data_IF_753807494031
#
_entry.id   IF_753807494031
#
_cell.length_a   1.000
_cell.length_b   1.000
_cell.length_c   1.000
_cell.angle_alpha   90.00
_cell.angle_beta   90.00
_cell.angle_gamma   90.00
#
_symmetry.space_group_name_H-M   'P 1'
#
loop_
_entity.id
_entity.type
_entity.pdbx_description
1 polymer ?
#
# COMPACT_ATOMS: atom_id res chain seq x y z
N UNK A 1 41.43 39.01 12.76
CA UNK A 1 40.31 38.84 14.19
C UNK A 1 39.68 38.57 13.21
N UNK A 2 39.17 36.83 12.79
CA UNK A 2 37.57 36.42 12.11
C UNK A 2 36.85 35.29 13.21
N UNK A 3 35.71 35.49 14.09
CA UNK A 3 35.11 34.92 14.77
C UNK A 3 34.41 34.59 14.43
N UNK A 4 34.10 33.22 13.89
CA UNK A 4 31.94 32.88 13.87
C UNK A 4 31.64 32.31 12.96
N UNK A 5 32.34 30.84 12.63
CA UNK A 5 31.72 29.94 12.01
C UNK A 5 30.84 28.89 13.01
N UNK A 6 29.65 29.28 13.26
CA UNK A 6 28.59 29.12 14.01
C UNK A 6 28.07 27.34 13.30
N UNK A 7 28.69 26.24 13.86
CA UNK A 7 28.75 24.73 13.46
C UNK A 7 27.36 24.59 14.34
N UNK A 8 26.24 24.23 13.01
CA UNK A 8 24.96 23.80 13.19
C UNK A 8 25.06 22.33 13.76
N UNK A 9 24.81 21.62 14.86
CA UNK A 9 25.21 20.88 15.21
C UNK A 9 23.99 19.63 14.80
N UNK A 10 23.83 18.76 13.95
CA UNK A 10 23.05 17.95 13.55
C UNK A 10 22.18 17.21 14.99
N UNK A 11 21.21 17.29 15.47
CA UNK A 11 20.92 16.95 16.84
C UNK A 11 21.23 15.00 16.33
N UNK A 12 21.07 14.56 16.83
CA UNK A 12 21.83 13.06 17.34
C UNK A 12 20.00 12.73 17.70
N UNK A 13 19.23 11.95 16.78
CA UNK A 13 18.32 11.29 17.66
C UNK A 13 18.54 10.81 18.89
N UNK A 14 17.99 11.29 19.65
CA UNK A 14 17.97 11.26 21.87
C UNK A 14 16.49 9.98 21.14
N UNK A 15 17.05 8.83 21.97
CA UNK A 15 16.07 8.04 22.33
C UNK A 15 15.31 8.81 23.55
N UNK A 16 14.19 9.22 23.25
CA UNK A 16 12.99 9.80 23.71
C UNK A 16 12.03 8.87 24.17
N UNK A 17 12.17 7.50 23.71
CA UNK A 17 11.09 6.24 24.31
C UNK A 17 10.95 6.69 25.80
N UNK A 18 9.33 6.88 26.27
CA UNK A 18 9.04 6.44 27.16
C UNK A 18 9.11 5.46 27.48
N UNK A 19 8.86 5.04 28.74
CA UNK A 19 9.30 3.28 29.09
C UNK A 19 7.81 2.78 29.02
N UNK A 20 7.46 2.03 27.86
CA UNK A 20 6.26 1.22 27.37
C UNK A 20 5.64 2.05 26.13
N UNK A 21 5.93 2.76 25.43
CA UNK A 21 5.23 3.31 24.34
C UNK A 21 5.70 2.24 22.88
N UNK A 22 4.73 2.01 22.61
CA UNK A 22 4.96 1.52 21.48
C UNK A 22 5.13 2.28 20.40
N UNK A 23 6.61 2.18 20.08
CA UNK A 23 7.00 2.94 18.35
C UNK A 23 5.96 3.10 17.16
N UNK A 24 5.44 3.67 17.11
CA UNK A 24 4.35 4.14 16.00
C UNK A 24 5.22 4.39 14.46
N UNK A 25 5.57 3.36 14.01
CA UNK A 25 5.79 2.93 12.83
C UNK A 25 5.12 3.13 11.35
N UNK A 26 5.28 3.69 10.62
CA UNK A 26 4.55 3.95 9.49
C UNK A 26 3.85 2.36 9.11
N UNK A 27 2.74 2.41 8.82
CA UNK A 27 1.74 0.59 8.31
C UNK A 27 1.73 0.68 6.58
N UNK A 28 1.86 -0.26 6.49
CA UNK A 28 1.58 -0.73 4.86
C UNK A 28 0.18 -0.14 4.46
N UNK A 29 0.58 0.22 3.68
CA UNK A 29 -0.85 1.46 2.24
C UNK A 29 -2.22 -0.08 2.31
N UNK A 30 -1.50 -1.34 1.59
CA UNK A 30 -2.59 -2.12 1.02
C UNK A 30 -2.12 -3.38 1.61
N UNK A 31 -3.11 -4.18 1.69
CA UNK A 31 -3.02 -5.62 1.80
C UNK A 31 -2.34 -6.50 0.65
N UNK A 32 -1.15 -6.11 1.03
CA UNK A 32 -0.49 -7.33 0.35
C UNK A 32 0.22 -8.85 0.55
N UNK A 33 0.26 -9.72 -0.42
CA UNK A 33 0.72 -11.18 -0.16
C UNK A 33 2.10 -11.03 -0.18
N UNK A 34 2.01 -11.62 0.90
CA UNK A 34 3.96 -12.53 1.48
C UNK A 34 4.58 -10.63 2.04
N UNK A 35 3.36 -9.75 2.32
CA UNK A 35 3.97 -8.48 3.06
C UNK A 35 4.32 -8.78 4.63
N UNK A 36 5.55 -8.43 4.56
CA UNK A 36 7.03 -8.45 5.77
C UNK A 36 6.54 -7.50 6.99
N UNK A 37 5.24 -7.10 7.70
CA UNK A 37 4.90 -6.38 8.14
C UNK A 37 5.29 -7.04 9.28
N UNK A 38 4.78 -8.79 9.72
CA UNK A 38 4.93 -9.75 11.07
C UNK A 38 6.08 -9.77 11.56
N UNK A 39 7.12 -10.10 10.34
CA UNK A 39 8.81 -10.19 10.45
C UNK A 39 9.34 -9.20 10.66
N UNK A 40 9.04 -8.09 10.48
CA UNK A 40 10.41 -6.85 10.75
C UNK A 40 10.71 -6.42 11.99
N UNK A 41 10.44 -7.03 12.60
CA UNK A 41 10.57 -6.83 14.27
C UNK A 41 11.80 -7.79 14.33
N UNK A 42 11.60 -9.07 14.07
CA UNK A 42 12.73 -10.17 14.16
C UNK A 42 14.07 -9.38 12.87
N UNK A 43 14.17 -8.81 12.41
CA UNK A 43 15.24 -8.47 11.65
C UNK A 43 15.23 -6.85 11.24
N UNK A 44 14.45 -5.97 12.13
CA UNK A 44 14.86 -4.87 11.87
C UNK A 44 16.53 -4.20 12.47
N UNK A 45 16.65 -4.81 13.67
CA UNK A 45 17.99 -5.20 14.06
C UNK A 45 19.51 -5.14 13.25
N UNK A 46 19.01 -5.50 11.78
CA UNK A 46 20.16 -6.30 11.08
C UNK A 46 20.03 -5.04 9.55
N UNK A 47 19.33 -4.22 9.74
CA UNK A 47 19.02 -3.25 9.04
C UNK A 47 20.06 -2.03 9.15
N UNK A 48 21.31 -1.89 8.10
CA UNK A 48 22.02 -0.77 8.08
C UNK A 48 21.17 0.49 8.70
N UNK A 49 22.68 1.02 9.56
CA UNK A 49 22.27 2.31 9.96
C UNK A 49 22.43 3.46 9.16
N UNK A 50 23.21 3.28 8.37
CA UNK A 50 24.18 4.41 7.66
C UNK A 50 24.26 3.26 6.01
N UNK A 51 23.60 4.52 5.20
CA UNK A 51 23.38 4.02 3.86
C UNK A 51 22.78 5.45 3.25
N UNK A 52 23.59 5.24 1.80
CA UNK A 52 23.11 6.82 1.18
C UNK A 52 21.98 6.43 0.90
N UNK A 53 21.61 5.52 0.06
CA UNK A 53 20.27 4.86 -0.68
C UNK A 53 19.68 4.03 -0.23
N UNK A 54 18.48 3.84 0.00
CA UNK A 54 17.82 2.59 0.30
C UNK A 54 16.93 2.34 -1.03
N UNK A 55 17.11 1.06 -1.02
CA UNK A 55 17.08 0.05 -2.68
C UNK A 55 16.09 -0.88 -2.60
N UNK A 56 14.53 -0.90 -2.98
CA UNK A 56 13.80 -2.02 -2.94
C UNK A 56 13.34 -2.63 -4.53
N UNK A 57 13.72 -3.09 -4.85
CA UNK A 57 14.07 -3.83 -6.40
C UNK A 57 12.36 -4.42 -6.21
N UNK A 58 11.49 -4.82 -5.00
CA UNK A 58 10.46 -5.60 -5.40
C UNK A 58 9.52 -4.89 -3.84
N UNK A 59 9.50 -4.09 -4.37
CA UNK A 59 8.34 -2.94 -2.86
C UNK A 59 7.18 -3.55 -2.63
N UNK A 60 6.44 -4.35 -3.51
CA UNK A 60 5.10 -5.13 -3.28
C UNK A 60 3.99 -3.88 -2.20
N UNK A 61 4.01 -4.68 -0.82
CA UNK A 61 3.34 -3.24 0.18
C UNK A 61 4.50 -2.38 0.87
N UNK A 62 5.23 -2.63 0.30
CA UNK A 62 6.29 -1.38 1.15
C UNK A 62 6.34 -1.12 2.76
N UNK A 63 6.37 -2.73 2.83
CA UNK A 63 6.13 -2.73 4.39
C UNK A 63 7.78 -2.26 5.46
N UNK A 64 8.56 -2.74 4.85
CA UNK A 64 10.19 -2.19 5.24
C UNK A 64 10.29 -0.53 5.05
N UNK A 65 9.63 -0.31 3.66
CA UNK A 65 10.36 0.99 3.13
C UNK A 65 9.22 2.24 4.22
N UNK A 66 8.09 2.07 4.43
CA UNK A 66 7.17 2.69 5.53
C UNK A 66 7.84 2.26 7.41
N UNK A 67 8.12 1.35 7.38
CA UNK A 67 8.85 0.85 9.01
C UNK A 67 10.16 1.84 8.88
N UNK A 68 11.02 1.68 7.99
CA UNK A 68 12.26 2.73 8.00
C UNK A 68 12.15 4.00 7.28
N UNK A 69 11.00 4.41 6.79
CA UNK A 69 11.02 6.15 6.67
C UNK A 69 12.46 6.53 6.03
N UNK A 70 13.46 5.88 4.86
CA UNK A 70 14.61 6.07 4.60
C UNK A 70 14.39 7.62 3.61
N UNK A 71 15.53 8.56 4.09
CA UNK A 71 15.45 10.14 3.54
C UNK A 71 15.30 10.09 1.93
N UNK A 72 16.52 8.75 1.41
CA UNK A 72 16.82 8.45 -0.12
C UNK A 72 16.77 7.47 -0.62
N UNK A 73 15.19 7.23 -1.66
CA UNK A 73 15.16 5.63 -2.07
C UNK A 73 14.58 5.58 -3.34
N UNK A 74 15.21 4.50 -3.30
CA UNK A 74 14.68 3.97 -4.51
C UNK A 74 13.73 2.78 -4.72
N UNK A 75 12.36 2.66 -5.20
CA UNK A 75 11.53 1.76 -5.10
C UNK A 75 10.98 0.80 -6.37
N UNK A 76 10.59 0.08 -6.71
CA UNK A 76 10.49 -0.61 -7.68
C UNK A 76 9.31 -1.62 -7.45
N UNK A 77 8.50 -1.99 -9.02
CA UNK A 77 7.96 -2.85 -8.90
C UNK A 77 7.46 -3.28 -9.88
N UNK A 78 7.31 -4.69 -10.58
CA UNK A 78 6.56 -4.56 -12.18
C UNK A 78 5.64 -4.51 -12.34
N UNK A 79 4.92 -4.69 -11.22
CA UNK A 79 3.14 -4.77 -11.13
C UNK A 79 2.66 -2.86 -11.39
N UNK A 80 2.29 -2.39 -12.50
CA UNK A 80 1.87 -1.58 -13.04
C UNK A 80 0.45 -0.79 -12.17
N UNK A 81 -0.02 -1.12 -11.90
CA UNK A 81 -1.46 -0.91 -10.53
C UNK A 81 -0.92 -0.19 -9.49
N UNK A 82 -0.29 -1.57 -9.01
CA UNK A 82 0.97 -1.07 -7.49
C UNK A 82 1.46 0.10 -7.75
N UNK A 83 1.83 0.27 -8.18
CA UNK A 83 2.98 1.54 -9.42
C UNK A 83 2.64 2.88 -8.92
N UNK A 84 1.15 2.70 -10.03
CA UNK A 84 0.72 3.64 -10.27
C UNK A 84 -0.46 4.44 -9.12
N UNK A 85 -0.66 3.51 -7.82
CA UNK A 85 -1.33 3.64 -6.79
C UNK A 85 -0.04 4.28 -5.83
N UNK A 86 0.86 3.97 -5.94
CA UNK A 86 1.86 4.82 -5.25
C UNK A 86 2.37 5.94 -5.30
N UNK A 87 2.19 6.38 -6.79
CA UNK A 87 2.73 7.84 -7.52
C UNK A 87 1.18 8.56 -7.27
N UNK A 88 0.38 8.12 -7.16
CA UNK A 88 -1.18 8.99 -7.21
C UNK A 88 -1.29 9.12 -5.50
N UNK A 89 -0.90 8.46 -4.50
CA UNK A 89 -0.25 8.29 -3.29
C UNK A 89 0.81 9.83 -2.73
N UNK A 90 1.84 9.82 -3.82
CA UNK A 90 3.05 10.67 -3.59
C UNK A 90 2.42 12.10 -4.34
N UNK A 91 1.80 12.24 -5.66
CA UNK A 91 1.59 13.57 -6.35
C UNK A 91 0.45 13.72 -6.28
N UNK A 92 -0.81 13.22 -5.66
CA UNK A 92 -2.28 13.24 -6.09
C UNK A 92 -2.73 13.19 -4.36
N UNK A 93 -2.11 13.24 -3.92
CA UNK A 93 -3.09 12.88 -2.07
C UNK A 93 -3.84 13.75 -1.75
N UNK A 94 -4.04 15.03 -1.75
CA UNK A 94 -5.08 15.80 -1.66
C UNK A 94 -6.43 14.97 -2.29
N UNK A 95 -6.92 15.13 -3.44
CA UNK A 95 -7.92 14.42 -4.69
C UNK A 95 -7.58 12.97 -4.16
N UNK A 96 -6.87 12.42 -3.98
CA UNK A 96 -7.06 10.91 -3.09
C UNK A 96 -7.85 10.68 -1.56
N UNK A 97 -7.49 11.27 -1.25
CA UNK A 97 -8.17 11.77 -0.02
C UNK A 97 -9.16 11.92 0.16
N UNK A 98 -9.42 13.23 -0.63
CA UNK A 98 -11.02 13.42 -0.96
C UNK A 98 -11.93 12.11 -1.15
N UNK A 99 -11.59 11.64 -2.46
CA UNK A 99 -11.92 10.88 -3.08
C UNK A 99 -12.27 9.17 -2.51
N UNK A 100 -11.35 9.17 -1.38
CA UNK A 100 -11.41 8.10 -0.71
C UNK A 100 -12.36 8.18 0.89
N UNK A 101 -12.25 9.85 1.13
CA UNK A 101 -13.06 10.05 2.30
C UNK A 101 -14.55 9.91 2.06
N UNK A 102 -14.60 10.43 0.83
CA UNK A 102 -16.36 10.52 0.25
C UNK A 102 -17.24 8.64 -0.01
N UNK A 103 -15.91 7.49 -0.63
CA UNK A 103 -16.09 6.35 -0.68
C UNK A 103 -16.09 6.02 1.02
N UNK A 104 -15.78 6.46 2.19
CA UNK A 104 -15.95 6.04 3.59
C UNK A 104 -17.04 6.21 3.70
N UNK A 105 -17.10 7.14 4.08
CA UNK A 105 -18.74 8.25 4.19
C UNK A 105 -19.45 7.41 3.74
N UNK A 106 -20.46 6.97 2.41
CA UNK A 106 -20.79 6.52 1.86
C UNK A 106 -21.37 4.60 2.24
N UNK A 107 -19.86 4.17 2.40
CA UNK A 107 -19.95 3.16 2.87
C UNK A 107 -20.41 2.44 3.73
N UNK A 108 -20.05 3.12 5.41
CA UNK A 108 -20.42 3.19 6.41
C UNK A 108 -21.93 3.78 6.90
N UNK A 109 -22.59 4.44 5.64
CA UNK A 109 -24.03 4.97 5.69
C UNK A 109 -24.36 3.76 5.19
N UNK A 110 -24.36 2.93 4.12
CA UNK A 110 -24.62 1.94 4.03
C UNK A 110 -25.00 0.37 4.98
N UNK A 111 -23.60 0.28 5.36
CA UNK A 111 -23.44 -0.39 6.64
C UNK A 111 -24.31 -0.59 7.52
N UNK A 112 -24.66 0.78 8.16
CA UNK A 112 -25.78 1.34 8.95
C UNK A 112 -26.65 0.77 8.62
N UNK A 113 -27.38 0.68 7.66
CA UNK A 113 -28.52 1.06 7.20
C UNK A 113 -29.06 -0.48 6.59
N UNK A 114 -27.95 -1.04 6.48
CA UNK A 114 -27.57 -2.80 6.74
C UNK A 114 -28.09 -3.58 8.01
N UNK A 115 -27.49 -2.87 8.83
CA UNK A 115 -27.36 -3.74 10.28
C UNK A 115 -28.78 -3.87 10.72
N UNK A 116 -28.93 -1.82 10.60
CA UNK A 116 -30.42 -1.44 11.07
C UNK A 116 -31.47 -2.64 10.57
N UNK A 117 -31.82 -2.52 9.03
CA UNK A 117 -32.21 -3.48 8.47
C UNK A 117 -32.63 -4.95 8.79
N UNK A 118 -31.40 -5.39 9.32
CA UNK A 118 -30.97 -7.01 10.07
C UNK A 118 -31.80 -7.15 10.97
N UNK A 119 -31.43 -5.90 11.84
CA UNK A 119 -31.77 -6.28 13.26
C UNK A 119 -33.54 -5.89 13.26
N UNK A 120 -34.09 -5.23 11.82
CA UNK A 120 -35.95 -5.32 12.04
C UNK A 120 -36.61 -6.30 11.73
N UNK A 121 -35.50 -7.22 10.48
CA UNK A 121 -35.82 -8.14 9.68
C UNK A 121 -35.07 -9.04 9.91
N UNK A 122 -35.02 -10.08 11.04
CA UNK A 122 -33.83 -11.09 11.39
C UNK A 122 -33.72 -12.09 10.64
N UNK A 123 -34.87 -12.88 10.05
CA UNK A 123 -35.06 -13.80 9.18
C UNK A 123 -35.08 -13.52 7.86
N UNK A 124 -35.26 -12.33 7.47
CA UNK A 124 -35.12 -11.67 5.65
C UNK A 124 -33.80 -11.87 5.26
N UNK A 125 -33.64 -12.04 4.31
CA UNK A 125 -32.03 -11.60 3.34
C UNK A 125 -32.56 -10.24 3.07
N UNK A 126 -31.42 -9.02 3.90
CA UNK A 126 -31.09 -7.81 3.05
C UNK A 126 -30.52 -7.59 2.78
N UNK A 127 -30.41 -6.98 1.33
CA UNK A 127 -29.35 -6.71 1.02
C UNK A 127 -28.67 -5.61 1.38
N UNK A 128 -27.16 -5.68 0.90
CA UNK A 128 -26.09 -4.79 1.76
C UNK A 128 -25.81 -3.93 0.52
N UNK A 129 -25.92 -2.57 0.28
CA UNK A 129 -25.89 -1.72 -1.03
C UNK A 129 -24.12 -1.31 -1.02
N UNK A 130 -23.28 -2.17 0.13
CA UNK A 130 -21.84 -1.82 -0.47
C UNK A 130 -21.48 -3.08 -1.26
N UNK A 131 -22.49 -4.00 -1.97
CA UNK A 131 -22.46 -5.07 -2.75
C UNK A 131 -22.44 -4.14 -4.16
N UNK A 132 -23.49 -3.89 -4.63
CA UNK A 132 -23.61 -3.27 -5.99
C UNK A 132 -22.25 -2.02 -5.75
N UNK A 133 -22.12 -1.54 -4.69
CA UNK A 133 -21.00 -0.01 -4.70
C UNK A 133 -20.05 -0.87 -5.32
N UNK A 134 -19.35 -2.03 -4.54
CA UNK A 134 -18.13 -3.03 -4.94
C UNK A 134 -18.09 -3.03 -6.59
N UNK A 135 -19.03 -3.69 -7.14
CA UNK A 135 -18.90 -4.32 -8.10
C UNK A 135 -18.97 -2.73 -9.45
N UNK A 136 -19.68 -2.02 -9.00
CA UNK A 136 -19.67 -0.87 -9.48
C UNK A 136 -18.35 0.08 -9.84
N UNK A 137 -17.73 0.19 -8.84
CA UNK A 137 -16.49 0.72 -8.61
C UNK A 137 -15.45 -0.25 -9.29
N UNK A 138 -15.30 -1.61 -9.08
CA UNK A 138 -14.58 -2.67 -9.78
C UNK A 138 -14.70 -2.60 -11.58
N UNK A 139 -16.38 -2.19 -11.97
CA UNK A 139 -15.82 -2.17 -13.44
C UNK A 139 -15.43 -0.69 -13.95
N UNK A 140 -15.56 0.75 -12.96
CA UNK A 140 -14.39 1.86 -13.14
C UNK A 140 -13.19 0.97 -13.42
N UNK A 141 -13.11 0.59 -12.30
CA UNK A 141 -11.18 0.07 -12.19
C UNK A 141 -10.99 -0.80 -14.00
N UNK A 142 -11.95 -1.64 -14.13
CA UNK A 142 -11.66 -2.52 -15.07
C UNK A 142 -11.82 -1.81 -16.70
N UNK A 143 -12.05 -0.27 -16.63
CA UNK A 143 -12.35 0.04 -17.17
C UNK A 143 -13.92 -0.12 -18.59
N UNK A 144 -14.97 -0.77 -17.66
CA UNK A 144 -15.89 -1.54 -18.33
C UNK A 144 -17.22 -0.13 -18.34
N UNK A 145 -16.46 0.81 -17.67
CA UNK A 145 -17.45 1.84 -17.20
C UNK A 145 -16.67 3.60 -16.73
N UNK A 146 -16.89 4.90 -17.28
CA UNK A 146 -16.61 5.78 -17.25
C UNK A 146 -16.04 6.02 -15.77
N UNK A 147 -15.05 6.20 -15.22
CA UNK A 147 -14.76 6.65 -14.00
C UNK A 147 -14.51 7.99 -13.91
N UNK A 148 -15.00 8.70 -12.66
CA UNK A 148 -14.34 9.90 -12.60
C UNK A 148 -13.09 10.14 -11.66
N UNK A 149 -12.91 9.03 -10.70
CA UNK A 149 -11.86 8.93 -9.42
C UNK A 149 -10.56 8.50 -9.51
N UNK A 150 -10.04 8.75 -9.45
CA UNK A 150 -8.56 8.33 -9.32
C UNK A 150 -7.84 6.69 -9.59
N UNK A 151 -7.18 6.56 -10.62
CA UNK A 151 -7.12 5.03 -10.40
C UNK A 151 -6.64 4.54 -9.23
N UNK A 152 -5.74 4.85 -8.35
CA UNK A 152 -5.36 4.47 -7.11
C UNK A 152 -6.47 5.03 -6.18
N UNK A 153 -7.36 5.56 -5.83
CA UNK A 153 -8.45 5.77 -5.32
C UNK A 153 -9.24 4.18 -5.50
N UNK A 154 -9.74 3.53 -7.18
CA UNK A 154 -10.30 2.67 -7.34
C UNK A 154 -9.60 1.73 -6.90
N UNK A 155 -8.50 1.51 -6.80
CA UNK A 155 -7.45 0.33 -6.56
C UNK A 155 -7.39 0.04 -5.03
N UNK A 156 -7.10 1.40 -4.31
CA UNK A 156 -7.41 0.73 -2.76
C UNK A 156 -8.76 0.32 -2.08
N UNK A 157 -10.06 1.29 -2.94
CA UNK A 157 -11.15 1.13 -2.28
C UNK A 157 -11.04 -0.68 -2.54
N UNK A 158 -11.23 -1.48 -3.86
CA UNK A 158 -11.24 -2.73 -4.38
C UNK A 158 -10.15 -3.14 -3.51
N UNK A 159 -8.60 -3.26 -2.84
CA UNK A 159 -7.92 -4.08 -2.21
C UNK A 159 -8.43 -4.20 -0.86
N UNK A 160 -9.06 -3.01 -0.05
CA UNK A 160 -9.62 -2.86 0.84
C UNK A 160 -10.35 -3.90 1.10
N UNK A 161 -11.88 -3.51 0.19
CA UNK A 161 -13.15 -4.26 0.24
C UNK A 161 -13.17 -5.49 -0.55
N UNK A 162 -12.42 -6.39 -1.46
CA UNK A 162 -12.48 -7.22 -1.77
C UNK A 162 -12.08 -8.70 -1.12
N UNK A 163 -12.72 -9.45 -1.16
CA UNK A 163 -13.18 -11.04 -0.55
C UNK A 163 -11.26 -11.18 -0.32
N UNK A 164 -10.72 -10.95 0.81
CA UNK A 164 -9.44 -11.55 1.83
C UNK A 164 -8.59 -10.52 1.14
N UNK A 165 -9.08 -8.93 0.43
CA UNK A 165 -7.42 -8.39 0.39
C UNK A 165 -6.89 -8.89 -1.07
N UNK A 166 -7.47 -10.47 -2.08
CA UNK A 166 -6.40 -10.67 -3.15
C UNK A 166 -6.28 -9.46 -4.14
N UNK A 167 -5.31 -9.98 -4.76
CA UNK A 167 -4.96 -9.21 -6.05
C UNK A 167 -4.95 -10.62 -7.27
N UNK A 168 -6.15 -10.58 -7.87
CA UNK A 168 -6.34 -11.27 -9.22
C UNK A 168 -6.95 -11.22 -10.45
N UNK A 169 -6.64 -11.34 -11.43
CA UNK A 169 -6.78 -10.81 -12.81
C UNK A 169 -7.45 -12.45 -13.74
N UNK A 170 -8.14 -11.91 -13.97
CA UNK A 170 -8.95 -13.07 -15.45
C UNK A 170 -7.68 -13.13 -16.38
N UNK A 171 -7.73 -13.72 -17.61
CA UNK A 171 -7.55 -14.10 -18.85
C UNK A 171 -7.11 -12.59 -19.49
N UNK A 172 -8.19 -11.82 -19.24
CA UNK A 172 -8.81 -10.88 -20.15
C UNK A 172 -8.15 -9.63 -19.38
N UNK A 173 -7.09 -9.63 -18.40
CA UNK A 173 -5.89 -8.88 -17.35
C UNK A 173 -6.94 -8.16 -16.75
N UNK A 174 -8.79 -8.59 -16.37
CA UNK A 174 -9.69 -7.60 -15.65
C UNK A 174 -9.69 -7.96 -14.31
N UNK A 175 -9.27 -7.66 -13.36
CA UNK A 175 -9.53 -7.22 -11.69
C UNK A 175 -11.30 -8.56 -11.44
N UNK A 176 -11.09 -9.47 -11.05
CA UNK A 176 -11.71 -10.48 -10.69
C UNK A 176 -12.36 -10.92 -9.18
N UNK A 177 -11.79 -10.47 -8.18
CA UNK A 177 -11.84 -10.65 -6.73
C UNK A 177 -13.49 -10.27 -6.37
N UNK A 178 -14.07 -11.35 -5.76
CA UNK A 178 -15.31 -10.57 -5.68
C UNK A 178 -15.15 -9.77 -4.14
N UNK A 179 -16.92 -9.05 -4.17
CA UNK A 179 -16.54 -8.62 -2.71
C UNK A 179 -16.39 -9.15 -1.35
N UNK A 180 -15.97 -8.84 -0.39
CA UNK A 180 -15.69 -9.11 0.63
C UNK A 180 -16.49 -8.85 1.98
N UNK A 181 -17.56 -8.44 2.01
CA UNK A 181 -18.26 -8.05 3.19
C UNK A 181 -17.84 -7.78 4.10
N UNK A 182 -16.62 -7.07 4.36
CA UNK A 182 -16.28 -6.07 5.23
C UNK A 182 -17.40 -5.35 6.20
N UNK A 183 -17.12 -5.38 7.10
CA UNK A 183 -18.23 -3.75 8.02
C UNK A 183 -17.75 -2.61 7.85
N UNK A 184 -16.36 -2.55 7.71
CA UNK A 184 -15.89 -1.27 7.28
C UNK A 184 -14.55 -1.01 6.67
N UNK A 185 -14.89 0.30 5.77
CA UNK A 185 -14.11 0.62 4.84
C UNK A 185 -13.09 1.61 5.66
N UNK A 186 -11.79 1.84 5.83
CA UNK A 186 -10.93 2.39 6.51
C UNK A 186 -10.06 3.24 5.71
N UNK A 187 -9.84 4.33 5.51
CA UNK A 187 -8.86 4.93 5.00
C UNK A 187 -8.31 6.12 5.78
N UNK A 188 -8.38 5.80 7.39
CA UNK A 188 -7.24 7.03 8.27
C UNK A 188 -6.19 6.14 8.51
N UNK A 189 -5.61 5.22 8.04
CA UNK A 189 -4.06 4.59 7.74
C UNK A 189 -3.43 5.37 6.50
N UNK A 190 -4.08 6.46 5.99
CA UNK A 190 -3.27 6.75 4.65
C UNK A 190 -2.72 8.30 5.37
N UNK A 191 -1.52 8.31 5.69
CA UNK A 191 -1.52 9.61 6.58
C UNK A 191 -0.65 10.46 5.33
N UNK A 192 -0.76 11.65 5.53
CA UNK A 192 0.66 12.54 4.90
C UNK A 192 2.13 12.30 4.89
N UNK A 193 2.59 12.17 5.93
CA UNK A 193 3.73 10.98 5.89
C UNK A 193 4.26 9.92 5.01
N UNK A 194 2.70 9.26 4.50
CA UNK A 194 3.10 8.14 3.42
C UNK A 194 3.27 8.97 1.81
N UNK A 195 2.36 9.78 1.78
CA UNK A 195 3.32 11.22 0.75
C UNK A 195 4.00 11.49 0.39
N UNK A 196 5.01 12.41 1.73
CA UNK A 196 5.88 12.79 1.61
C UNK A 196 7.51 11.71 1.70
N UNK A 197 6.76 10.20 2.08
CA UNK A 197 7.96 9.80 1.45
C UNK A 197 8.28 8.91 0.60
N UNK A 198 6.60 9.15 -0.15
CA UNK A 198 6.77 8.96 -1.50
C UNK A 198 7.20 9.43 -2.58
N UNK A 199 7.05 10.93 -2.55
CA UNK A 199 7.89 12.15 -3.27
C UNK A 199 9.11 11.94 -2.69
N UNK A 200 9.98 11.86 -1.41
CA UNK A 200 10.80 11.73 -1.67
C UNK A 200 11.42 10.40 -2.02
N UNK A 201 10.91 9.33 -2.48
CA UNK A 201 11.68 8.41 -3.09
C UNK A 201 11.48 8.40 -5.12
N UNK A 202 12.41 7.81 -5.47
CA UNK A 202 12.54 7.33 -6.98
C UNK A 202 11.41 6.34 -7.28
N UNK A 203 10.05 6.55 -8.07
CA UNK A 203 9.12 5.11 -7.87
C UNK A 203 9.83 4.64 -8.66
N UNK A 204 9.89 3.52 -9.66
CA UNK A 204 10.14 3.21 -10.69
C UNK A 204 9.38 2.04 -10.91
N UNK A 205 8.92 1.57 -12.37
CA UNK A 205 8.14 0.47 -12.92
C UNK A 205 9.08 -0.29 -14.10
N UNK A 206 10.08 -0.81 -13.75
CA UNK A 206 11.01 -1.93 -14.44
C UNK A 206 11.32 -2.83 -14.09
N UNK A 207 12.37 -3.88 -14.66
CA UNK A 207 12.45 -5.00 -14.18
C UNK A 207 13.91 -5.13 -13.40
N UNK A 208 13.44 -5.64 -12.30
CA UNK A 208 14.69 -5.63 -10.90
C UNK A 208 15.98 -5.46 -11.90
N UNK A 209 16.52 -6.22 -12.82
CA UNK A 209 17.88 -6.20 -13.10
C UNK A 209 18.38 -4.78 -13.71
N UNK A 210 17.35 -4.28 -14.18
CA UNK A 210 17.70 -2.23 -14.08
C UNK A 210 17.83 -1.62 -12.33
N UNK A 211 17.24 -2.15 -11.99
CA UNK A 211 17.33 -1.37 -10.10
C UNK A 211 18.42 -2.09 -9.59
N UNK A 212 18.80 -3.54 -10.14
CA UNK A 212 20.65 -3.65 -9.88
C UNK A 212 21.87 -2.94 -10.12
N UNK A 213 21.76 -2.65 -11.53
CA UNK A 213 22.23 -1.21 -11.96
C UNK A 213 22.03 -0.07 -11.26
N UNK A 214 21.99 0.49 -10.79
CA UNK A 214 21.60 1.66 -10.10
C UNK A 214 22.55 1.60 -9.22
N UNK A 215 22.80 0.63 -8.40
CA UNK A 215 23.22 0.63 -6.81
C UNK A 215 24.51 0.29 -6.76
N UNK A 216 24.84 1.36 -5.81
CA UNK A 216 26.13 1.98 -5.35
C UNK A 216 27.06 1.32 -4.15
N UNK A 217 28.52 1.36 -3.93
CA UNK A 217 28.42 0.38 -2.43
C UNK A 217 28.36 0.65 -1.25
N UNK A 218 27.83 2.00 -1.40
CA UNK A 218 27.20 2.50 0.43
C UNK A 218 25.87 2.44 0.46
N UNK A 219 25.15 1.97 -0.78
CA UNK A 219 23.61 1.79 -0.65
C UNK A 219 23.41 0.33 0.26
N UNK A 220 21.95 0.38 0.68
CA UNK A 220 21.63 -1.08 1.13
C UNK A 220 20.09 -0.87 0.28
N UNK A 221 20.28 -2.36 -0.08
CA UNK A 221 19.52 -3.35 -1.14
C UNK A 221 18.61 -3.89 0.09
N UNK A 222 17.51 -3.70 -0.32
CA UNK A 222 16.13 -4.73 0.20
C UNK A 222 16.05 -5.99 -0.52
N UNK A 223 15.73 -7.06 -0.50
CA UNK A 223 15.52 -7.86 -1.53
C UNK A 223 14.23 -8.96 -0.78
N UNK A 224 13.09 -8.94 -1.08
CA UNK A 224 12.07 -9.91 -1.26
C UNK A 224 11.34 -10.10 -2.41
N UNK A 225 12.09 -10.89 -3.49
CA UNK A 225 11.80 -11.81 -4.71
C UNK A 225 10.46 -12.50 -4.39
N UNK A 226 9.63 -12.63 -5.02
CA UNK A 226 8.36 -13.24 -4.93
C UNK A 226 8.74 -14.91 -5.08
N UNK A 227 8.27 -15.75 -4.06
CA UNK A 227 8.58 -17.19 -3.94
C UNK A 227 8.52 -18.13 -5.03
N UNK A 228 9.17 -18.92 -5.52
CA UNK A 228 8.27 -19.72 -6.62
C UNK A 228 8.08 -21.25 -5.82
N UNK A 229 6.52 -20.79 -5.30
CA UNK A 229 6.17 -21.57 -4.21
C UNK A 229 5.74 -22.64 -5.37
N UNK A 230 6.24 -24.09 -5.61
CA UNK A 230 6.09 -25.07 -6.07
C UNK A 230 4.45 -25.46 -5.12
N UNK A 231 2.99 -24.75 -4.86
CA UNK A 231 2.24 -25.21 -4.14
C UNK A 231 1.61 -26.62 -5.38
N UNK A 232 1.03 -27.74 -5.45
CA UNK A 232 0.95 -28.72 -6.26
C UNK A 232 -0.84 -29.05 -6.35
N UNK A 233 -1.52 -27.26 -6.16
CA UNK A 233 -2.90 -27.60 -6.37
C UNK A 233 -2.90 -25.89 -6.96
N UNK A 234 -3.27 -25.43 -8.72
CA UNK A 234 -4.30 -24.66 -9.17
C UNK A 234 -3.74 -23.51 -9.32
N UNK A 235 -2.43 -23.13 -9.53
CA UNK A 235 -1.59 -22.24 -10.08
C UNK A 235 -0.91 -22.22 -11.49
N UNK A 236 -1.37 -22.95 -12.13
CA UNK A 236 -0.63 -23.34 -13.84
C UNK A 236 -0.84 -22.52 -14.84
N UNK A 237 -1.23 -21.04 -14.31
CA UNK A 237 -1.64 -20.12 -15.54
C UNK A 237 -0.55 -18.70 -15.33
N UNK A 238 0.63 -18.63 -14.57
CA UNK A 238 0.96 -17.14 -14.81
C UNK A 238 3.20 -18.17 -15.33
N UNK A 239 2.49 -18.69 -16.80
CA UNK A 239 4.29 -18.48 -17.05
C UNK A 239 3.61 -17.40 -17.78
N UNK A 240 4.79 -16.19 -17.61
CA UNK A 240 5.55 -14.79 -18.60
C UNK A 240 5.42 -15.63 -19.69
N UNK A 241 4.57 -14.61 -20.74
CA UNK A 241 5.12 -14.11 -21.75
C UNK A 241 6.37 -12.86 -21.99
#
# INVERSE_FOLDING_TARGET
MFEGASVFKMNSHKDNTPPGGKEEYMEPLLKYRGGKRREIPNFRNLIPQNYTTYIEPFFGGGAVFFDQEPIQSIINDINHPLINFYQQVANNYPQLMQELTELHVLYEQNETEYARQKTLHPEARVPNDNEPLYYHLRDMYNGLTPSTYLDGTLYYFINKTAYSGMIRYNAQGQYNVPFGRYKHFRVNNILPQHSTSLQNAQILQTDFENIFALANANDFMFLDPPYDCIFPVSYTHLRAH
#
